data_IF_948277308907
#
_entry.id   IF_948277308907
#
_cell.length_a   1.000
_cell.length_b   1.000
_cell.length_c   1.000
_cell.angle_alpha   90.00
_cell.angle_beta   90.00
_cell.angle_gamma   90.00
#
_symmetry.space_group_name_H-M   'P 1'
#
loop_
_entity.id
_entity.type
_entity.pdbx_description
1 polymer ?
#
# COMPACT_ATOMS: atom_id res chain seq x y z
N UNK A 1 -19.56 -23.29 29.77
CA UNK A 1 -18.04 -23.28 29.24
C UNK A 1 -17.89 -22.19 28.00
N UNK A 2 -17.49 -20.98 28.28
CA UNK A 2 -17.69 -20.49 27.07
C UNK A 2 -16.34 -19.24 26.59
N UNK A 3 -14.95 -19.21 27.54
CA UNK A 3 -14.23 -18.19 27.84
C UNK A 3 -12.95 -18.66 26.70
N UNK A 4 -12.79 -19.77 26.14
CA UNK A 4 -11.93 -19.85 25.07
C UNK A 4 -12.13 -19.41 23.49
N UNK A 5 -13.60 -19.45 23.28
CA UNK A 5 -14.36 -18.53 21.94
C UNK A 5 -13.48 -16.90 21.79
N UNK A 6 -14.55 -16.48 22.93
CA UNK A 6 -14.33 -15.24 23.34
C UNK A 6 -13.07 -14.43 23.31
N UNK A 7 -12.22 -15.07 23.89
CA UNK A 7 -10.73 -14.85 23.86
C UNK A 7 -10.23 -14.71 22.18
N UNK A 8 -10.22 -15.59 21.58
CA UNK A 8 -10.31 -16.07 20.05
C UNK A 8 -11.19 -14.88 19.33
N UNK A 9 -11.71 -14.34 19.49
CA UNK A 9 -12.50 -13.48 18.79
C UNK A 9 -11.90 -12.06 19.08
N UNK A 10 -11.34 -12.21 20.51
CA UNK A 10 -11.00 -10.87 21.06
C UNK A 10 -9.32 -10.70 20.07
N UNK A 11 -8.78 -11.13 20.11
CA UNK A 11 -7.41 -11.58 19.26
C UNK A 11 -7.61 -11.72 18.16
N UNK A 12 -8.51 -12.34 17.27
CA UNK A 12 -8.70 -11.97 15.84
C UNK A 12 -8.87 -11.01 15.44
N UNK A 13 -10.04 -9.94 16.35
CA UNK A 13 -10.13 -8.80 16.05
C UNK A 13 -9.14 -7.76 16.04
N UNK A 14 -8.00 -8.06 17.35
CA UNK A 14 -7.02 -7.02 17.75
C UNK A 14 -6.31 -7.28 16.28
N UNK A 15 -5.74 -8.52 15.73
CA UNK A 15 -4.97 -8.93 14.83
C UNK A 15 -5.32 -8.46 13.67
N UNK A 16 -6.83 -7.89 12.82
CA UNK A 16 -7.40 -7.32 11.99
C UNK A 16 -7.14 -6.03 11.84
N UNK A 17 -7.36 -5.47 13.01
CA UNK A 17 -6.90 -3.88 13.61
C UNK A 17 -5.00 -4.00 13.26
N UNK A 18 -4.10 -4.51 13.48
CA UNK A 18 -2.90 -4.23 13.58
C UNK A 18 -2.85 -4.67 12.10
N UNK A 19 -3.77 -5.89 11.35
CA UNK A 19 -3.09 -5.65 9.91
C UNK A 19 -3.76 -4.21 8.63
N UNK A 20 -4.80 -3.68 9.54
CA UNK A 20 -5.29 -2.28 8.95
C UNK A 20 -4.10 -1.04 9.43
N UNK A 21 -3.47 -1.27 10.10
CA UNK A 21 -2.47 -0.41 10.58
C UNK A 21 -1.18 -0.68 9.91
N UNK A 22 -0.51 -1.55 9.89
CA UNK A 22 0.26 -2.13 9.23
C UNK A 22 0.07 -1.64 7.21
N UNK A 23 -1.24 -1.80 6.93
CA UNK A 23 -1.48 -1.30 5.99
C UNK A 23 -1.88 0.21 5.36
N UNK A 24 -1.91 0.80 6.17
CA UNK A 24 -1.84 2.20 6.17
C UNK A 24 -0.36 2.67 6.58
N UNK A 25 0.55 2.35 7.62
CA UNK A 25 1.90 2.72 7.35
C UNK A 25 2.39 2.78 6.10
N UNK A 26 2.53 1.30 5.40
CA UNK A 26 2.50 1.12 4.45
C UNK A 26 2.59 1.93 3.34
N UNK A 27 1.18 2.37 3.30
CA UNK A 27 0.76 3.24 2.07
C UNK A 27 1.82 4.42 2.16
N UNK A 28 1.69 5.23 3.73
CA UNK A 28 1.83 6.38 3.54
C UNK A 28 3.64 6.59 3.30
N UNK A 29 4.39 5.26 3.65
CA UNK A 29 5.41 5.35 3.30
C UNK A 29 5.42 4.87 1.31
N UNK A 30 5.18 3.66 0.96
CA UNK A 30 4.88 3.87 -0.33
C UNK A 30 4.91 5.16 -1.13
N UNK A 31 3.75 5.81 -0.94
CA UNK A 31 3.74 7.45 -1.09
C UNK A 31 4.30 8.33 -1.61
N UNK A 32 5.17 8.46 0.10
CA UNK A 32 6.59 9.26 0.47
C UNK A 32 7.79 8.78 -0.61
N UNK A 33 8.03 7.44 -1.00
CA UNK A 33 8.92 6.90 -1.87
C UNK A 33 8.92 7.30 -3.19
N UNK A 34 7.26 7.00 -3.38
CA UNK A 34 7.35 7.13 -4.90
C UNK A 34 7.01 8.29 -5.53
N UNK A 35 6.66 9.57 -4.42
CA UNK A 35 6.28 10.69 -5.08
C UNK A 35 7.91 11.22 -5.96
N UNK A 36 9.04 10.89 -4.51
CA UNK A 36 10.35 11.53 -4.40
C UNK A 36 11.18 10.72 -5.74
N UNK A 37 10.80 8.87 -5.89
CA UNK A 37 11.15 8.15 -7.08
C UNK A 37 11.07 8.98 -8.35
N UNK A 38 9.25 9.51 -8.53
CA UNK A 38 8.75 8.96 -9.25
C UNK A 38 9.05 10.29 -10.36
N UNK A 39 9.71 12.24 -9.50
CA UNK A 39 9.82 12.99 -9.67
C UNK A 39 11.25 12.81 -10.59
N UNK A 40 12.03 11.87 -10.17
CA UNK A 40 13.45 11.43 -10.61
C UNK A 40 13.80 10.67 -11.43
N UNK A 41 12.63 10.02 -11.69
CA UNK A 41 12.15 8.82 -12.94
C UNK A 41 11.50 9.37 -14.10
N UNK A 42 10.71 10.24 -14.08
CA UNK A 42 10.85 11.34 -14.87
C UNK A 42 11.68 12.28 -15.30
N UNK A 43 12.65 12.77 -14.69
CA UNK A 43 13.33 13.36 -15.21
C UNK A 43 13.22 15.34 -14.31
N UNK A 44 12.12 15.29 -13.21
CA UNK A 44 11.73 16.51 -12.98
C UNK A 44 12.52 16.79 -11.91
N UNK A 45 13.65 15.81 -11.12
CA UNK A 45 14.62 16.26 -10.20
C UNK A 45 16.19 15.19 -10.43
N UNK A 46 17.01 16.18 -9.95
CA UNK A 46 18.20 15.44 -10.38
C UNK A 46 18.63 14.50 -9.51
N UNK A 47 18.91 13.32 -9.45
CA UNK A 47 19.60 12.17 -8.87
C UNK A 47 20.49 11.47 -9.71
N UNK A 48 22.23 11.77 -9.54
CA UNK A 48 22.76 11.06 -10.82
C UNK A 48 22.59 9.43 -10.56
N UNK A 49 22.23 9.12 -9.48
CA UNK A 49 22.19 7.52 -9.01
C UNK A 49 21.03 6.83 -8.94
N UNK A 50 19.93 7.53 -9.25
CA UNK A 50 18.45 7.28 -9.34
C UNK A 50 18.34 5.85 -7.86
N UNK A 51 19.27 6.93 -6.94
CA UNK A 51 18.66 6.46 -5.32
C UNK A 51 17.26 6.15 -5.15
N UNK A 52 16.36 7.48 -5.62
CA UNK A 52 15.46 7.36 -4.73
C UNK A 52 13.99 6.69 -5.68
N UNK A 53 14.66 6.38 -7.10
CA UNK A 53 14.00 5.59 -8.05
C UNK A 53 14.12 3.99 -7.50
N UNK A 54 14.94 3.64 -7.35
CA UNK A 54 15.72 2.39 -6.71
C UNK A 54 15.07 2.23 -5.51
N UNK A 55 15.16 3.05 -4.43
CA UNK A 55 14.09 2.96 -3.09
C UNK A 55 12.42 3.35 -3.12
N UNK A 56 11.98 3.53 -4.54
CA UNK A 56 10.47 3.22 -5.00
C UNK A 56 10.37 2.08 -5.25
N UNK A 57 11.35 1.66 -6.14
CA UNK A 57 10.77 0.67 -7.22
C UNK A 57 11.60 -1.20 -5.97
N UNK A 58 12.66 -0.90 -4.90
CA UNK A 58 12.90 -1.93 -3.92
C UNK A 58 11.95 -1.81 -3.06
N UNK A 59 12.04 -0.86 -2.17
CA UNK A 59 11.20 -0.84 -1.34
C UNK A 59 9.48 -0.29 -0.87
N UNK A 60 9.42 0.67 -1.72
CA UNK A 60 8.38 1.31 -1.90
C UNK A 60 7.13 0.27 -2.65
N UNK A 61 7.36 -0.38 -3.85
CA UNK A 61 6.27 -0.98 -4.05
C UNK A 61 5.84 -2.64 -3.76
N UNK A 62 7.62 -2.99 -3.14
CA UNK A 62 6.80 -4.73 -2.33
C UNK A 62 5.96 -3.98 -0.90
N UNK A 63 6.46 -2.76 -0.58
CA UNK A 63 5.63 -2.20 0.60
C UNK A 63 4.56 -2.26 0.79
N UNK A 64 3.79 -1.64 -0.62
CA UNK A 64 3.06 -1.31 -1.09
C UNK A 64 1.47 -2.76 -1.65
N UNK A 65 2.50 -4.16 -1.69
CA UNK A 65 2.09 -5.01 -2.15
C UNK A 65 1.91 -5.92 -0.71
N UNK A 66 2.37 -6.14 0.37
CA UNK A 66 2.35 -6.07 1.77
C UNK A 66 1.23 -5.54 2.16
N UNK A 67 0.97 -3.99 1.98
CA UNK A 67 -0.25 -3.36 2.89
C UNK A 67 -1.41 -3.86 1.90
N UNK A 68 -1.82 -3.99 0.89
CA UNK A 68 -2.47 -4.49 0.30
C UNK A 68 -2.66 -5.90 0.76
N UNK A 69 -2.22 -6.94 0.70
CA UNK A 69 -2.22 -8.09 1.24
C UNK A 69 -2.52 -8.17 2.92
N UNK A 70 -1.96 -7.40 3.65
CA UNK A 70 -2.60 -7.15 5.01
C UNK A 70 -3.65 -6.26 5.21
N UNK A 71 -4.21 -5.69 4.56
CA UNK A 71 -5.95 -4.95 4.20
C UNK A 71 -6.61 -5.91 4.11
N UNK A 72 -6.40 -6.76 2.99
CA UNK A 72 -7.17 -7.66 2.27
C UNK A 72 -7.27 -8.77 3.68
N UNK A 73 -6.49 -9.39 4.41
CA UNK A 73 -6.28 -10.31 5.49
C UNK A 73 -7.27 -9.74 6.27
N UNK A 74 -6.78 -8.46 6.83
CA UNK A 74 -7.66 -7.93 7.74
C UNK A 74 -9.29 -7.69 7.19
N UNK A 75 -9.80 -7.49 6.39
CA UNK A 75 -11.21 -7.37 5.80
C UNK A 75 -11.86 -9.11 5.70
N UNK A 76 -10.95 -10.02 5.61
CA UNK A 76 -11.70 -10.90 4.92
C UNK A 76 -12.49 -11.96 6.17
N UNK A 77 -13.44 -12.30 6.08
CA UNK A 77 -14.73 -12.65 6.75
C UNK A 77 -15.60 -11.38 7.56
N UNK A 78 -15.02 -10.53 7.38
CA UNK A 78 -16.06 -9.49 8.19
C UNK A 78 -17.36 -9.33 7.60
N UNK A 79 -18.31 -8.89 7.86
CA UNK A 79 -19.54 -8.07 7.54
C UNK A 79 -18.77 -6.57 6.49
N UNK A 80 -19.82 -6.26 5.84
CA UNK A 80 -19.49 -4.83 5.06
C UNK A 80 -19.82 -3.54 6.28
N UNK A 81 -18.96 -3.57 7.53
CA UNK A 81 -18.55 -2.73 8.54
C UNK A 81 -17.76 -1.94 8.08
N UNK A 82 -17.39 -0.57 8.92
CA UNK A 82 -16.49 0.63 8.92
C UNK A 82 -14.82 -0.28 8.88
N UNK A 83 -14.53 -1.35 9.53
CA UNK A 83 -13.48 -1.73 9.14
C UNK A 83 -12.94 -2.37 8.09
N UNK A 84 -14.18 -3.49 7.21
CA UNK A 84 -13.74 -3.84 5.83
C UNK A 84 -13.79 -2.89 5.13
N UNK A 85 -14.45 -1.67 5.17
CA UNK A 85 -14.56 -0.46 4.30
C UNK A 85 -13.83 0.00 4.41
N UNK A 86 -12.22 0.55 5.12
CA UNK A 86 -11.31 0.85 5.49
C UNK A 86 -10.30 0.19 4.96
N UNK A 87 -10.53 -1.60 4.97
CA UNK A 87 -9.49 -2.71 4.33
C UNK A 87 -9.38 -2.41 2.96
N UNK A 88 -10.95 -2.36 2.22
CA UNK A 88 -10.96 -1.93 1.07
C UNK A 88 -10.70 -1.06 0.30
N UNK A 89 -10.44 0.21 0.86
CA UNK A 89 -9.77 1.38 0.72
C UNK A 89 -8.51 1.12 1.13
N UNK A 90 -7.97 0.97 1.65
CA UNK A 90 -6.40 0.44 2.12
C UNK A 90 -5.75 0.07 1.14
N UNK A 91 -6.45 -1.45 0.62
CA UNK A 91 -6.05 -2.23 -0.48
C UNK A 91 -6.09 -1.48 -1.87
N UNK A 92 -7.13 -0.76 -2.16
CA UNK A 92 -7.10 0.07 -2.97
C UNK A 92 -6.02 0.99 -3.56
N UNK A 93 -5.60 1.66 -2.09
CA UNK A 93 -5.02 2.58 -2.41
C UNK A 93 -3.21 2.35 -2.46
N UNK A 94 -3.15 1.04 -2.08
CA UNK A 94 -2.04 0.22 -1.75
C UNK A 94 -1.55 0.09 -3.37
N UNK A 95 -2.32 -0.83 -4.14
CA UNK A 95 -2.85 -1.04 -5.18
C UNK A 95 -2.41 0.14 -6.40
N UNK A 96 -2.91 1.69 -6.26
CA UNK A 96 -2.96 2.64 -7.04
C UNK A 96 -1.71 3.03 -7.00
N UNK A 97 -0.95 2.99 -5.88
CA UNK A 97 0.43 3.02 -5.07
C UNK A 97 1.44 2.19 -6.72
N UNK A 98 1.11 1.31 -6.36
CA UNK A 98 2.02 0.33 -7.86
C UNK A 98 1.27 0.85 -9.29
N UNK A 99 0.10 0.80 -9.69
CA UNK A 99 -0.33 1.56 -10.75
C UNK A 99 0.28 2.47 -10.97
N UNK A 100 0.39 3.65 -10.21
CA UNK A 100 0.99 5.06 -10.88
C UNK A 100 2.42 4.68 -11.25
N UNK A 101 3.10 4.04 -10.95
CA UNK A 101 4.56 3.39 -11.55
C UNK A 101 4.09 3.16 -12.98
N UNK A 102 2.91 2.14 -13.63
CA UNK A 102 2.68 2.49 -14.62
C UNK A 102 2.34 3.46 -15.53
N UNK A 103 1.21 4.69 -15.40
CA UNK A 103 1.18 5.55 -15.62
C UNK A 103 2.54 6.56 -15.44
N UNK A 104 3.64 6.40 -14.64
CA UNK A 104 4.97 7.18 -14.69
C UNK A 104 5.60 6.10 -15.63
N UNK A 105 5.12 5.46 -15.82
CA UNK A 105 6.32 4.42 -17.04
C UNK A 105 5.62 4.72 -18.52
N UNK A 106 4.00 4.88 -18.67
CA UNK A 106 3.89 5.93 -20.30
C UNK A 106 3.88 6.77 -20.53
N UNK A 107 4.11 7.55 -19.20
CA UNK A 107 4.94 9.60 -19.73
C UNK A 107 6.17 9.73 -20.14
N UNK A 108 6.80 8.83 -19.18
CA UNK A 108 8.25 8.39 -19.74
C UNK A 108 8.33 8.18 -21.11
N UNK A 109 7.68 6.80 -21.67
CA UNK A 109 7.85 6.48 -23.03
C UNK A 109 7.14 7.67 -24.02
N UNK A 110 6.58 8.27 -23.54
CA UNK A 110 5.89 8.98 -24.29
C UNK A 110 4.39 9.05 -25.22
N UNK A 111 3.98 7.90 -24.14
CA UNK A 111 2.67 7.01 -25.07
C UNK A 111 1.32 7.64 -24.69
N UNK A 112 1.57 8.40 -23.20
CA UNK A 112 0.71 9.51 -22.99
C UNK A 112 1.35 11.07 -22.45
N UNK A 113 0.46 12.10 -22.77
CA UNK A 113 0.66 13.22 -22.69
C UNK A 113 -0.83 14.58 -22.24
N UNK A 114 0.08 15.08 -21.03
CA UNK A 114 -0.92 15.84 -20.33
C UNK A 114 -0.74 17.46 -20.87
#
# INVERSE_FOLDING_TARGET
>A
MSAPRASSDRAFRFLQGFGLFVAALTLVTGIWLTVQGGQVYVGALPDPFDRKVFAALALGLPGCVCGAGAAWLAGKGRPWDVSRIAATILAALNLATIAAWGVLHLLKSGAIRF
#
